data_IF_116869432844
#
_entry.id   IF_116869432844
#
_cell.length_a   1.000
_cell.length_b   1.000
_cell.length_c   1.000
_cell.angle_alpha   90.00
_cell.angle_beta   90.00
_cell.angle_gamma   90.00
#
_symmetry.space_group_name_H-M   'P 1'
#
loop_
_entity.id
_entity.type
_entity.pdbx_description
1 polymer ?
#
# COMPACT_ATOMS: atom_id res chain seq x y z
N UNK A 1 -35.20 3.22 -30.21
CA UNK A 1 -35.17 1.63 -29.94
C UNK A 1 -33.99 0.92 -30.04
N UNK A 2 -32.84 1.40 -29.28
CA UNK A 2 -31.43 0.85 -29.84
C UNK A 2 -31.43 -0.21 -28.81
N UNK A 3 -32.14 -1.25 -29.07
CA UNK A 3 -31.69 -2.75 -28.44
C UNK A 3 -30.37 -2.95 -28.81
N UNK A 4 -29.00 -2.40 -28.63
CA UNK A 4 -28.18 -2.71 -29.06
C UNK A 4 -26.87 -2.74 -27.97
N UNK A 5 -27.06 -3.89 -27.19
CA UNK A 5 -26.14 -4.57 -26.19
C UNK A 5 -25.02 -5.16 -27.11
N UNK A 6 -24.02 -4.27 -27.13
CA UNK A 6 -22.96 -4.58 -27.97
C UNK A 6 -22.52 -6.26 -27.36
N UNK A 7 -22.15 -7.63 -28.74
CA UNK A 7 -22.11 -8.60 -28.02
C UNK A 7 -20.98 -8.97 -27.46
N UNK A 8 -19.50 -8.36 -27.52
CA UNK A 8 -18.24 -8.02 -26.68
C UNK A 8 -19.27 -7.77 -25.25
N UNK A 9 -19.71 -6.67 -25.03
CA UNK A 9 -20.25 -6.01 -23.64
C UNK A 9 -20.84 -7.05 -22.73
N UNK A 10 -21.63 -7.91 -23.86
CA UNK A 10 -22.50 -9.27 -23.12
C UNK A 10 -21.49 -10.50 -22.74
N UNK A 11 -21.02 -10.77 -23.43
CA UNK A 11 -19.37 -11.94 -23.08
C UNK A 11 -18.66 -11.22 -22.48
N UNK A 12 -18.44 -10.44 -21.96
CA UNK A 12 -17.30 -10.16 -21.00
C UNK A 12 -18.14 -9.62 -19.52
N UNK A 13 -19.39 -9.19 -19.49
CA UNK A 13 -20.32 -9.40 -18.19
C UNK A 13 -20.34 -10.77 -18.09
N UNK A 14 -20.87 -11.99 -19.07
CA UNK A 14 -21.10 -13.28 -19.03
C UNK A 14 -19.42 -14.04 -18.06
N UNK A 15 -18.72 -13.78 -18.72
CA UNK A 15 -17.29 -14.28 -17.97
C UNK A 15 -16.89 -13.60 -17.25
N UNK A 16 -17.02 -12.30 -16.46
CA UNK A 16 -17.28 -11.50 -15.42
C UNK A 16 -18.33 -12.69 -14.22
N UNK A 17 -19.39 -12.51 -14.77
CA UNK A 17 -20.18 -13.43 -14.06
C UNK A 17 -19.54 -14.86 -13.61
N UNK A 18 -19.27 -15.48 -14.69
CA UNK A 18 -19.06 -16.67 -14.40
C UNK A 18 -17.52 -17.23 -13.67
N UNK A 19 -16.70 -15.91 -13.64
CA UNK A 19 -15.49 -16.01 -13.13
C UNK A 19 -15.94 -16.02 -11.87
N UNK A 20 -16.46 -14.54 -11.29
CA UNK A 20 -17.11 -14.38 -9.82
C UNK A 20 -17.70 -15.22 -9.08
N UNK A 21 -18.72 -15.66 -10.02
CA UNK A 21 -19.55 -17.28 -8.93
C UNK A 21 -18.22 -18.57 -9.20
N UNK A 22 -17.09 -18.75 -9.84
CA UNK A 22 -16.70 -20.06 -9.35
C UNK A 22 -16.61 -20.19 -7.82
N UNK A 23 -16.83 -21.20 -7.52
CA UNK A 23 -16.34 -21.97 -6.00
C UNK A 23 -14.50 -21.06 -5.56
N UNK A 24 -13.65 -20.96 -5.98
CA UNK A 24 -12.55 -21.02 -5.38
C UNK A 24 -12.13 -19.16 -5.29
N UNK A 25 -13.38 -18.21 -6.45
CA UNK A 25 -12.99 -17.14 -6.14
C UNK A 25 -14.20 -16.88 -4.80
N UNK A 26 -15.07 -17.43 -4.96
CA UNK A 26 -16.09 -17.03 -3.51
C UNK A 26 -15.22 -17.55 -2.39
N UNK A 27 -14.51 -18.04 -2.20
CA UNK A 27 -13.92 -18.94 -0.79
C UNK A 27 -12.50 -18.11 -0.72
N UNK A 28 -12.04 -17.22 -1.96
CA UNK A 28 -10.60 -16.62 -1.71
C UNK A 28 -11.26 -15.60 -1.13
N UNK A 29 -12.28 -14.74 -1.93
CA UNK A 29 -13.25 -13.59 -1.29
C UNK A 29 -13.10 -13.40 0.00
N UNK A 30 -14.15 -14.87 1.10
CA UNK A 30 -14.23 -14.62 2.29
C UNK A 30 -13.05 -14.97 3.03
N UNK A 31 -11.95 -15.71 2.65
CA UNK A 31 -10.76 -15.55 3.32
C UNK A 31 -9.96 -14.23 3.09
N UNK A 32 -10.50 -13.93 2.32
CA UNK A 32 -9.41 -12.63 2.12
C UNK A 32 -10.20 -11.16 2.87
N UNK A 33 -11.63 -11.44 3.00
CA UNK A 33 -12.12 -10.30 3.32
C UNK A 33 -12.35 -10.53 5.21
N UNK A 34 -12.12 -11.99 5.76
CA UNK A 34 -11.60 -12.14 7.16
C UNK A 34 -10.86 -11.50 7.63
N UNK A 35 -9.60 -11.98 7.24
CA UNK A 35 -8.05 -11.62 7.37
C UNK A 35 -7.77 -9.84 7.26
N UNK A 36 -8.32 -9.34 5.89
CA UNK A 36 -8.19 -8.14 5.91
C UNK A 36 -9.40 -7.06 7.22
N UNK A 37 -10.19 -7.39 7.76
CA UNK A 37 -10.97 -7.29 8.96
C UNK A 37 -10.41 -7.18 10.04
N UNK A 38 -9.54 -8.07 10.34
CA UNK A 38 -8.56 -8.20 11.11
C UNK A 38 -7.83 -7.22 11.19
N UNK A 39 -6.75 -7.08 10.49
CA UNK A 39 -5.91 -6.29 9.90
C UNK A 39 -6.31 -4.74 9.84
N UNK A 40 -7.81 -4.67 9.69
CA UNK A 40 -8.22 -3.01 9.35
C UNK A 40 -7.79 -2.32 10.66
N UNK A 41 -7.46 -2.26 11.73
CA UNK A 41 -7.67 -1.57 12.72
C UNK A 41 -6.25 -1.08 13.15
N UNK A 42 -5.11 -1.78 12.48
CA UNK A 42 -3.76 -1.84 12.40
C UNK A 42 -3.25 -1.20 11.28
N UNK A 43 -4.29 -1.34 9.87
CA UNK A 43 -3.79 -0.46 8.45
C UNK A 43 -4.64 0.84 8.55
N UNK A 44 -5.60 1.42 9.70
CA UNK A 44 -6.07 2.48 9.67
C UNK A 44 -4.79 3.39 10.92
N UNK A 45 -4.39 2.71 11.61
CA UNK A 45 -3.53 3.11 12.96
C UNK A 45 -1.81 3.56 12.28
N UNK A 46 -1.68 2.67 11.37
CA UNK A 46 -0.20 3.24 10.31
C UNK A 46 -0.70 4.17 9.41
N UNK A 47 -2.30 4.98 9.06
CA UNK A 47 -2.35 5.40 8.41
C UNK A 47 -2.38 6.92 8.73
N UNK A 48 -2.63 6.55 10.23
CA UNK A 48 -3.12 7.93 10.95
C UNK A 48 -1.77 8.86 10.77
N UNK A 49 -2.05 10.14 10.92
CA UNK A 49 -1.49 11.39 10.84
C UNK A 49 -0.15 11.32 11.95
N UNK A 50 -0.66 10.30 13.09
CA UNK A 50 0.09 10.57 14.16
C UNK A 50 0.45 8.88 14.52
N UNK A 51 1.73 9.20 13.65
CA UNK A 51 2.43 7.51 13.09
C UNK A 51 3.26 7.09 14.71
N UNK A 52 2.50 6.29 15.28
CA UNK A 52 3.31 5.69 16.54
C UNK A 52 3.49 4.07 15.95
N UNK A 53 4.46 4.31 15.58
CA UNK A 53 5.23 2.69 15.10
C UNK A 53 5.11 2.50 16.24
N UNK A 54 5.92 2.43 17.30
CA UNK A 54 6.34 1.34 18.29
C UNK A 54 4.90 0.65 18.97
N UNK A 55 3.92 1.56 18.91
CA UNK A 55 2.66 0.57 19.30
C UNK A 55 2.14 -0.17 17.89
N UNK A 56 2.39 0.29 16.99
CA UNK A 56 2.12 -0.43 15.53
C UNK A 56 2.85 -1.94 15.66
N UNK A 57 4.19 -2.15 15.95
CA UNK A 57 4.92 -3.10 15.98
C UNK A 57 4.87 -4.29 17.12
N UNK A 58 3.87 -3.50 18.41
CA UNK A 58 3.37 -4.11 19.23
C UNK A 58 2.35 -5.00 18.71
N UNK A 59 1.15 -4.30 18.60
CA UNK A 59 -0.27 -4.83 17.77
C UNK A 59 0.65 -5.88 16.80
N UNK A 60 1.07 -5.72 16.10
CA UNK A 60 1.86 -6.87 14.65
C UNK A 60 2.12 -8.05 15.38
N UNK A 61 2.77 -8.04 16.74
CA UNK A 61 3.72 -9.27 17.06
C UNK A 61 2.51 -9.56 17.99
N UNK A 62 1.48 -9.06 18.55
CA UNK A 62 0.28 -9.61 18.92
C UNK A 62 -0.17 -10.52 17.95
N UNK A 63 -0.72 -9.78 16.66
CA UNK A 63 -1.43 -10.52 15.72
C UNK A 63 -1.01 -12.13 14.94
N UNK A 64 0.80 -11.44 15.28
CA UNK A 64 1.55 -12.43 14.63
C UNK A 64 1.38 -14.15 15.49
N UNK A 65 1.54 -13.71 16.83
CA UNK A 65 0.82 -15.07 17.70
C UNK A 65 -0.40 -15.46 17.64
N UNK A 66 -1.75 -14.68 17.80
CA UNK A 66 -3.06 -14.96 17.55
C UNK A 66 -2.80 -15.84 15.86
N UNK A 67 -2.62 -15.74 14.42
CA UNK A 67 -2.39 -15.67 13.57
C UNK A 67 -2.03 -17.57 13.62
N UNK A 68 -0.74 -17.64 14.20
CA UNK A 68 -0.15 -19.00 14.66
C UNK A 68 -1.08 -19.81 15.81
N UNK A 69 -1.54 -19.31 16.77
CA UNK A 69 -2.31 -20.03 17.28
C UNK A 69 -3.35 -20.69 17.00
N UNK A 70 -4.27 -19.95 15.69
CA UNK A 70 -5.10 -20.02 15.16
C UNK A 70 -5.56 -21.67 15.08
N UNK A 71 -6.54 -22.29 15.28
CA UNK A 71 -7.18 -23.65 14.94
C UNK A 71 -7.92 -23.48 13.55
N UNK A 72 -7.05 -23.77 12.83
CA UNK A 72 -7.07 -23.66 11.33
C UNK A 72 -8.20 -24.36 10.74
N UNK A 73 -8.45 -25.55 11.50
CA UNK A 73 -9.61 -26.28 11.14
C UNK A 73 -10.46 -26.18 11.18
N UNK A 74 -10.58 -25.31 12.78
CA UNK A 74 -12.56 -24.72 12.71
C UNK A 74 -12.81 -23.15 12.53
N UNK A 75 -11.70 -22.34 12.69
CA UNK A 75 -11.84 -21.22 11.40
C UNK A 75 -11.96 -21.18 10.33
N UNK A 76 -11.13 -21.98 9.88
CA UNK A 76 -11.79 -22.59 8.28
C UNK A 76 -13.04 -22.81 7.87
N UNK A 77 -13.86 -23.78 8.63
CA UNK A 77 -14.97 -24.20 8.85
C UNK A 77 -15.88 -23.53 8.82
N UNK A 78 -15.89 -22.72 9.95
CA UNK A 78 -16.93 -20.88 9.76
C UNK A 78 -16.58 -20.00 8.88
N UNK A 79 -15.08 -19.72 7.88
CA UNK A 79 -15.20 -19.23 7.07
C UNK A 79 -16.10 -19.92 5.52
N UNK A 80 -15.90 -21.32 5.43
CA UNK A 80 -16.28 -21.92 4.42
C UNK A 80 -17.68 -22.36 4.69
N UNK A 81 -18.39 -22.26 5.98
CA UNK A 81 -19.62 -22.51 5.77
C UNK A 81 -20.67 -20.89 5.13
N UNK A 82 -19.94 -19.52 5.95
CA UNK A 82 -20.22 -18.30 5.08
C UNK A 82 -20.04 -18.81 3.77
N UNK A 83 -19.46 -19.07 2.95
CA UNK A 83 -19.09 -19.05 1.86
C UNK A 83 -19.88 -19.99 0.76
N UNK A 84 -20.43 -21.10 1.46
CA UNK A 84 -21.22 -22.09 1.24
C UNK A 84 -22.74 -21.47 1.21
N UNK A 85 -22.86 -20.90 2.44
CA UNK A 85 -24.57 -20.10 1.74
C UNK A 85 -24.72 -18.96 0.79
N UNK A 86 -23.87 -18.52 0.53
CA UNK A 86 -23.67 -17.57 -0.36
C UNK A 86 -23.30 -18.33 -1.72
N UNK A 87 -22.75 -19.02 -1.95
CA UNK A 87 -23.12 -19.93 -2.77
C UNK A 87 -24.32 -20.16 -3.39
N UNK A 88 -24.61 -20.79 -2.57
CA UNK A 88 -25.91 -21.52 -2.51
C UNK A 88 -27.14 -20.61 -3.04
N UNK A 89 -26.95 -19.14 -2.52
CA UNK A 89 -27.96 -18.21 -2.82
C UNK A 89 -27.84 -17.77 -4.25
N UNK A 90 -26.29 -17.60 -4.79
CA UNK A 90 -25.89 -17.84 -5.86
C UNK A 90 -26.49 -18.49 -7.01
N UNK A 91 -27.16 -19.71 -6.94
CA UNK A 91 -27.22 -21.33 -7.35
C UNK A 91 -25.97 -22.31 -8.00
N UNK A 92 -25.09 -21.89 -7.00
CA UNK A 92 -23.64 -22.58 -7.07
C UNK A 92 -23.49 -23.78 -6.06
N UNK A 93 -22.76 -24.73 -6.68
CA UNK A 93 -22.56 -25.65 -5.65
C UNK A 93 -21.08 -25.77 -5.93
N UNK A 94 -20.52 -25.86 -4.39
CA UNK A 94 -18.79 -25.74 -4.01
C UNK A 94 -18.77 -27.17 -4.19
N UNK A 95 -17.72 -27.64 -5.86
CA UNK A 95 -17.43 -28.15 -5.80
C UNK A 95 -15.80 -27.57 -6.42
N UNK A 96 -15.28 -29.46 -5.58
CA UNK A 96 -13.18 -29.36 -6.04
C UNK A 96 -13.31 -29.36 -7.40
N UNK A 97 -12.41 -28.10 -7.88
CA UNK A 97 -11.98 -27.90 -9.34
C UNK A 97 -11.34 -29.53 -9.70
N UNK A 98 -11.95 -29.68 -10.88
CA UNK A 98 -10.86 -31.34 -11.43
C UNK A 98 -9.51 -31.30 -11.29
N UNK A 99 -9.46 -32.46 -10.39
CA UNK A 99 -7.92 -32.47 -10.33
C UNK A 99 -7.51 -33.42 -11.63
N UNK A 100 -6.78 -32.51 -12.24
CA UNK A 100 -6.06 -33.98 -13.29
C UNK A 100 -4.50 -34.04 -12.56
N UNK A 101 -3.92 -35.76 -13.43
CA UNK A 101 -3.07 -36.45 -12.80
C UNK A 101 -1.72 -35.81 -12.85
N UNK A 102 -1.66 -35.12 -14.09
CA UNK A 102 -0.46 -34.40 -13.99
C UNK A 102 -0.67 -32.92 -14.24
N UNK A 103 -0.18 -32.35 -12.75
CA UNK A 103 -0.14 -30.79 -12.27
C UNK A 103 1.84 -30.54 -11.91
N UNK A 104 2.19 -30.12 -12.58
CA UNK A 104 3.13 -29.58 -12.35
C UNK A 104 3.97 -28.86 -11.02
N UNK A 105 2.66 -27.90 -10.69
CA UNK A 105 2.83 -26.63 -10.19
C UNK A 105 1.90 -26.44 -8.95
N UNK A 106 1.10 -27.64 -8.76
CA UNK A 106 0.07 -28.06 -7.37
C UNK A 106 0.33 -28.91 -6.43
N UNK A 107 0.29 -28.57 -5.46
CA UNK A 107 0.30 -29.51 -4.34
C UNK A 107 -0.66 -30.65 -4.83
N UNK A 108 -1.08 -31.40 -4.89
CA UNK A 108 -1.95 -33.04 -4.97
C UNK A 108 -1.69 -33.70 -3.75
N UNK A 109 -2.54 -33.08 -2.96
CA UNK A 109 -2.59 -33.46 -1.14
C UNK A 109 -3.86 -34.77 -1.30
N UNK A 110 -3.84 -35.68 -1.17
CA UNK A 110 -5.18 -37.23 -1.21
C UNK A 110 -5.79 -36.24 -0.25
N UNK A 111 -6.99 -35.87 -1.04
CA UNK A 111 -8.51 -34.95 0.15
C UNK A 111 -9.62 -35.78 -0.36
N UNK A 112 -10.28 -36.20 1.06
CA UNK A 112 -11.57 -36.85 0.86
C UNK A 112 -12.71 -35.71 0.58
N UNK A 113 -12.40 -34.35 0.78
CA UNK A 113 -13.71 -33.35 1.20
C UNK A 113 -13.52 -32.11 0.31
N UNK A 114 -14.19 -31.16 -0.21
CA UNK A 114 -14.05 -30.20 -0.54
C UNK A 114 -13.72 -28.82 0.49
N UNK A 115 -13.82 -29.24 1.83
CA UNK A 115 -13.70 -28.53 2.67
C UNK A 115 -11.81 -28.39 3.01
N UNK A 116 -11.53 -29.42 3.04
CA UNK A 116 -10.12 -29.93 3.15
C UNK A 116 -9.03 -29.67 2.05
N UNK A 117 -9.62 -29.65 0.84
CA UNK A 117 -9.09 -28.93 -0.06
C UNK A 117 -8.78 -27.81 -0.24
N UNK A 118 -9.95 -26.97 -0.13
CA UNK A 118 -10.10 -25.44 -0.03
C UNK A 118 -8.65 -24.76 1.36
N UNK A 119 -9.26 -25.11 2.45
CA UNK A 119 -8.14 -25.36 3.66
C UNK A 119 -6.35 -25.59 2.98
N UNK A 120 -5.93 -26.67 2.43
CA UNK A 120 -4.62 -26.92 2.48
C UNK A 120 -3.75 -26.03 1.22
N UNK A 121 -4.97 -26.12 0.12
CA UNK A 121 -4.61 -25.54 -0.95
C UNK A 121 -4.62 -23.66 -1.31
N UNK A 122 -5.57 -23.12 -0.20
CA UNK A 122 -5.47 -21.93 -0.41
C UNK A 122 -5.60 -20.73 0.91
N UNK A 123 -6.27 -21.56 1.90
CA UNK A 123 -5.86 -21.05 3.43
C UNK A 123 -4.49 -21.03 3.83
N UNK A 124 -4.36 -22.37 3.81
CA UNK A 124 -3.11 -22.40 4.94
C UNK A 124 -1.80 -21.68 3.73
N UNK A 125 -1.69 -21.45 2.32
CA UNK A 125 -0.76 -21.06 1.81
C UNK A 125 -0.76 -19.40 2.11
N UNK A 126 -1.85 -18.63 1.86
CA UNK A 126 -2.47 -17.68 2.12
C UNK A 126 -1.66 -17.17 4.03
N UNK A 127 -2.34 -17.91 4.51
CA UNK A 127 -2.35 -17.23 6.41
C UNK A 127 -0.69 -17.27 6.35
N UNK A 128 0.33 -18.51 5.34
CA UNK A 128 1.70 -18.65 5.77
C UNK A 128 2.13 -17.15 4.82
N UNK A 129 1.62 -16.62 3.79
CA UNK A 129 1.99 -15.70 3.53
C UNK A 129 2.08 -14.69 3.71
N UNK A 130 0.92 -14.04 4.21
CA UNK A 130 0.47 -13.26 5.16
C UNK A 130 1.82 -12.67 6.75
N UNK A 131 1.69 -14.10 7.24
CA UNK A 131 2.86 -13.89 8.34
C UNK A 131 4.33 -13.59 8.11
N UNK A 132 4.68 -14.61 6.58
CA UNK A 132 5.91 -13.94 6.40
C UNK A 132 5.87 -12.42 5.70
N UNK A 133 4.66 -12.28 5.31
CA UNK A 133 4.87 -10.87 5.07
C UNK A 133 4.73 -9.62 6.18
N UNK A 134 4.02 -9.88 7.14
CA UNK A 134 4.41 -9.10 8.66
C UNK A 134 5.61 -9.47 9.01
N UNK A 135 6.21 -10.75 9.10
CA UNK A 135 7.34 -10.48 9.72
C UNK A 135 8.66 -9.95 9.32
N UNK A 136 8.29 -10.41 7.97
CA UNK A 136 9.36 -9.36 7.00
C UNK A 136 9.35 -8.15 6.80
N UNK A 137 8.13 -7.37 6.95
CA UNK A 137 7.83 -5.69 6.93
C UNK A 137 8.66 -5.66 8.24
N UNK A 138 8.33 -6.07 9.48
CA UNK A 138 8.26 -5.76 10.98
C UNK A 138 9.66 -6.31 11.65
N UNK A 139 10.68 -6.96 10.68
CA UNK A 139 11.68 -7.64 11.10
C UNK A 139 12.90 -6.62 12.07
N UNK A 140 13.41 -7.29 12.69
CA UNK A 140 14.57 -6.42 13.50
C UNK A 140 15.46 -5.61 12.68
N UNK A 141 15.60 -5.95 11.21
CA UNK A 141 16.50 -5.42 10.21
C UNK A 141 16.13 -4.32 9.65
N UNK A 142 14.62 -3.87 9.57
CA UNK A 142 14.25 -2.47 9.71
C UNK A 142 13.52 -1.82 10.58
N UNK A 143 14.00 -2.23 11.94
CA UNK A 143 14.01 -1.40 13.16
C UNK A 143 14.87 -0.10 12.72
N UNK A 144 15.92 -0.15 12.46
CA UNK A 144 16.73 1.20 12.25
C UNK A 144 15.88 1.89 11.20
N UNK A 145 15.30 1.61 10.24
CA UNK A 145 14.21 2.52 9.01
C UNK A 145 13.22 3.16 9.60
N UNK A 146 12.88 2.24 10.79
CA UNK A 146 11.45 3.17 11.79
C UNK A 146 11.78 3.71 12.66
N UNK A 147 12.82 3.69 12.76
CA UNK A 147 13.76 4.61 14.30
C UNK A 147 13.66 5.81 13.70
N UNK A 148 13.79 6.02 12.52
CA UNK A 148 14.03 7.85 11.50
C UNK A 148 12.65 8.36 12.39
N UNK A 149 11.69 7.29 12.75
CA UNK A 149 10.83 8.42 13.09
C UNK A 149 10.74 8.74 14.71
N UNK A 150 11.72 8.11 15.37
CA UNK A 150 12.02 8.47 17.02
C UNK A 150 12.31 9.95 16.79
N UNK A 151 12.73 10.35 15.36
CA UNK A 151 13.20 12.01 15.00
C UNK A 151 12.24 13.43 15.62
N UNK A 152 11.43 12.62 16.10
CA UNK A 152 9.69 13.60 16.19
C UNK A 152 9.83 14.08 17.77
N UNK A 153 9.45 14.87 18.17
CA UNK A 153 9.86 15.61 19.15
C UNK A 153 8.90 14.53 20.71
N UNK A 154 7.80 14.39 20.16
CA UNK A 154 6.77 13.56 20.60
C UNK A 154 7.64 12.28 21.11
N UNK A 155 8.20 11.72 20.38
CA UNK A 155 8.72 10.25 20.44
C UNK A 155 9.90 10.68 21.52
N UNK A 156 11.09 11.34 21.03
CA UNK A 156 12.18 11.73 21.60
C UNK A 156 11.86 12.14 23.31
N UNK A 157 10.98 13.39 23.75
CA UNK A 157 10.32 12.83 24.86
C UNK A 157 10.40 11.80 25.98
N UNK A 158 10.01 10.89 25.48
CA UNK A 158 9.68 9.52 25.49
C UNK A 158 10.92 8.60 26.22
N UNK A 159 12.24 9.32 25.66
CA UNK A 159 13.22 8.39 25.22
C UNK A 159 14.30 8.78 25.89
N UNK A 160 15.00 7.65 26.68
CA UNK A 160 15.72 8.34 27.46
C UNK A 160 17.33 8.53 26.54
N UNK A 161 18.28 9.31 26.72
CA UNK A 161 19.25 10.22 25.91
C UNK A 161 19.98 8.90 25.53
N UNK A 162 20.73 7.57 26.33
CA UNK A 162 21.55 7.10 26.16
C UNK A 162 20.81 6.02 24.82
N UNK A 163 19.65 5.52 25.03
CA UNK A 163 19.05 4.81 24.06
C UNK A 163 18.57 5.57 22.62
N UNK A 164 18.61 6.93 22.63
CA UNK A 164 18.65 8.12 21.91
C UNK A 164 19.96 8.15 21.00
N UNK A 165 20.92 7.63 21.87
CA UNK A 165 21.96 7.84 20.84
C UNK A 165 22.32 6.23 19.63
N UNK A 166 22.38 5.03 20.93
CA UNK A 166 22.19 3.62 20.46
C UNK A 166 21.47 3.77 18.63
N UNK A 167 20.44 4.11 18.50
CA UNK A 167 19.16 4.49 17.74
C UNK A 167 19.97 5.34 16.73
N UNK A 168 20.79 6.50 16.95
CA UNK A 168 21.00 7.60 16.03
C UNK A 168 22.27 6.79 15.11
N UNK A 169 23.48 5.41 16.02
CA UNK A 169 24.18 5.07 15.73
C UNK A 169 23.93 4.00 14.53
N UNK A 170 22.80 3.38 14.77
CA UNK A 170 21.92 2.42 14.18
C UNK A 170 21.74 2.87 12.76
N UNK A 171 21.04 4.15 12.96
CA UNK A 171 20.49 4.63 11.65
C UNK A 171 21.72 5.39 10.50
N UNK A 172 22.61 5.77 11.59
CA UNK A 172 23.79 5.77 10.56
C UNK A 172 24.40 5.27 10.14
N UNK A 173 24.65 3.80 10.45
CA UNK A 173 25.12 2.48 9.78
C UNK A 173 24.32 2.57 8.63
N UNK A 174 23.07 2.51 8.92
CA UNK A 174 22.08 1.89 8.12
C UNK A 174 22.03 2.68 6.32
N UNK A 175 21.73 4.00 6.75
CA UNK A 175 21.86 5.34 5.36
C UNK A 175 22.94 5.40 4.91
N UNK A 176 24.22 5.92 5.90
CA UNK A 176 25.24 6.34 5.66
C UNK A 176 25.29 7.72 5.47
N UNK A 177 24.71 8.09 6.83
CA UNK A 177 24.28 9.79 6.94
C UNK A 177 25.45 10.45 7.28
N UNK A 178 26.67 10.83 7.07
CA UNK A 178 27.49 11.71 7.53
C UNK A 178 26.90 12.69 8.59
N UNK A 179 27.67 12.77 9.91
CA UNK A 179 27.19 13.79 10.75
C UNK A 179 26.23 13.39 11.43
N UNK A 180 25.51 12.29 11.37
CA UNK A 180 24.24 12.64 11.79
C UNK A 180 24.30 12.34 13.53
N UNK A 181 25.02 11.84 13.88
CA UNK A 181 25.49 11.79 15.47
C UNK A 181 25.51 12.68 15.87
N UNK A 182 26.35 13.66 15.48
CA UNK A 182 26.63 15.24 16.74
C UNK A 182 25.08 16.05 16.54
N UNK A 183 24.44 16.06 15.24
CA UNK A 183 23.52 16.86 14.84
C UNK A 183 22.26 16.30 15.99
N UNK A 184 22.09 15.21 15.44
CA UNK A 184 21.27 14.36 16.49
C UNK A 184 21.33 14.20 17.85
N UNK A 185 22.56 14.27 18.61
CA UNK A 185 22.44 14.52 20.05
C UNK A 185 22.05 16.30 20.28
N UNK A 186 22.33 17.20 19.56
CA UNK A 186 21.99 19.14 19.83
C UNK A 186 20.58 18.75 19.34
N UNK A 187 20.09 18.14 18.23
CA UNK A 187 18.62 18.08 17.95
C UNK A 187 18.04 17.48 18.91
N UNK A 188 18.42 16.36 20.16
CA UNK A 188 17.88 15.68 21.21
C UNK A 188 17.68 17.26 22.38
N UNK A 189 18.97 17.61 22.60
CA UNK A 189 19.13 18.30 23.63
C UNK A 189 18.02 19.42 23.86
N UNK A 190 17.67 20.24 21.88
CA UNK A 190 17.23 21.45 22.32
C UNK A 190 15.58 21.20 22.07
N UNK A 191 15.07 20.11 21.39
CA UNK A 191 13.56 19.65 21.88
C UNK A 191 13.48 19.49 23.42
N UNK A 192 14.57 18.73 24.30
CA UNK A 192 14.40 18.04 25.80
C UNK A 192 14.22 19.51 26.01
N UNK A 193 15.02 20.40 26.17
CA UNK A 193 15.02 21.80 26.90
C UNK A 193 14.22 22.91 26.45
N UNK A 194 13.47 22.76 25.74
CA UNK A 194 12.23 23.34 24.91
C UNK A 194 10.97 23.22 26.04
N UNK A 195 10.51 23.99 26.85
CA UNK A 195 9.74 24.07 27.79
C UNK A 195 8.32 23.79 26.64
N UNK A 196 7.96 22.96 25.34
CA UNK A 196 6.70 22.40 24.74
C UNK A 196 5.91 21.20 25.72
N UNK A 197 4.57 22.16 25.96
CA UNK A 197 3.51 20.69 26.51
C UNK A 197 3.56 19.78 25.78
N UNK A 198 3.20 18.32 26.55
CA UNK A 198 3.25 17.12 25.67
C UNK A 198 2.22 17.02 24.50
N UNK A 199 1.45 18.08 24.63
CA UNK A 199 0.07 18.24 23.93
C UNK A 199 0.15 18.73 22.24
N UNK A 200 1.42 19.84 23.07
CA UNK A 200 1.75 21.04 21.85
C UNK A 200 2.57 20.13 20.69
N UNK A 201 4.20 19.11 21.80
CA UNK A 201 4.36 18.12 20.47
C UNK A 201 3.54 17.02 20.26
N UNK A 202 2.39 16.43 20.61
CA UNK A 202 2.07 15.53 19.59
C UNK A 202 1.16 16.15 18.29
N UNK A 203 1.21 17.74 18.11
CA UNK A 203 0.34 18.24 17.34
C UNK A 203 1.19 19.02 16.26
N UNK A 204 2.37 18.77 16.64
CA UNK A 204 3.55 19.26 15.72
C UNK A 204 3.35 18.16 14.27
N UNK A 205 3.68 18.44 13.19
CA UNK A 205 3.26 17.43 12.48
C UNK A 205 4.85 17.17 11.59
N UNK A 206 5.06 16.14 10.97
CA UNK A 206 6.37 16.09 10.46
C UNK A 206 7.27 17.21 9.43
N UNK A 207 5.75 17.47 8.72
CA UNK A 207 6.18 18.31 7.09
C UNK A 207 6.41 19.84 8.51
N UNK A 208 5.83 20.51 9.22
CA UNK A 208 6.04 21.77 9.91
C UNK A 208 7.99 21.16 10.96
N UNK A 209 7.79 20.04 11.16
CA UNK A 209 9.16 19.72 11.73
C UNK A 209 10.24 20.15 10.48
N UNK A 210 10.09 20.10 9.05
CA UNK A 210 11.21 20.45 8.52
C UNK A 210 11.47 21.57 8.35
N UNK A 211 10.57 22.60 8.52
CA UNK A 211 10.73 24.10 8.56
C UNK A 211 11.70 24.27 9.89
N UNK A 212 11.94 23.74 10.83
CA UNK A 212 12.95 23.96 12.01
C UNK A 212 13.80 23.41 11.81
N UNK A 213 14.21 22.57 10.69
CA UNK A 213 15.73 21.67 10.29
C UNK A 213 16.36 22.41 9.69
N UNK A 214 16.48 23.72 9.09
CA UNK A 214 17.24 24.90 8.54
C UNK A 214 18.97 24.65 9.05
N UNK A 215 18.85 25.00 10.53
CA UNK A 215 20.00 24.84 10.88
C UNK A 215 20.77 22.89 11.11
N UNK A 216 19.81 22.09 10.45
CA UNK A 216 20.27 20.60 10.99
C UNK A 216 20.30 19.52 9.80
N UNK A 217 21.00 20.27 8.81
CA UNK A 217 21.03 19.74 7.47
C UNK A 217 20.99 17.72 7.29
N UNK A 218 21.76 17.21 7.95
CA UNK A 218 21.47 15.90 8.27
C UNK A 218 20.53 15.35 8.84
N UNK A 219 19.70 15.96 10.10
CA UNK A 219 18.92 15.98 10.51
C UNK A 219 17.53 16.28 9.60
N UNK A 220 17.50 17.28 8.23
CA UNK A 220 16.55 17.71 6.98
C UNK A 220 16.52 16.31 6.78
N UNK A 221 18.00 16.00 6.25
CA UNK A 221 17.96 14.73 5.18
C UNK A 221 17.43 13.36 5.81
N UNK A 222 16.93 13.10 7.28
CA UNK A 222 17.28 11.76 7.85
C UNK A 222 15.40 11.86 7.98
N UNK A 223 14.74 12.99 8.53
CA UNK A 223 13.38 13.30 8.34
C UNK A 223 12.88 13.26 6.95
N UNK A 224 13.43 13.87 5.54
CA UNK A 224 12.95 13.65 4.58
C UNK A 224 12.61 11.97 4.15
N UNK A 225 13.66 11.39 4.70
CA UNK A 225 13.88 9.53 4.42
C UNK A 225 12.16 9.49 5.11
N UNK A 226 12.40 9.48 6.49
CA UNK A 226 11.29 9.34 7.22
C UNK A 226 9.48 9.74 6.40
N UNK A 227 10.03 10.87 6.03
CA UNK A 227 8.88 11.14 5.46
C UNK A 227 8.20 10.53 3.96
N UNK A 228 9.09 10.17 3.34
CA UNK A 228 9.00 9.47 2.24
C UNK A 228 8.87 8.01 2.34
N UNK A 229 9.30 7.15 3.48
CA UNK A 229 9.26 5.95 3.76
C UNK A 229 7.38 5.67 3.63
N UNK A 230 7.29 4.89 2.73
CA UNK A 230 5.60 4.38 3.07
C UNK A 230 5.11 3.69 4.06
N UNK A 231 5.47 4.31 4.91
CA UNK A 231 4.68 3.06 6.39
C UNK A 231 3.20 2.92 5.73
N UNK A 232 2.53 3.75 4.89
CA UNK A 232 1.36 3.63 4.04
C UNK A 232 1.08 3.70 2.87
N UNK A 233 -0.03 3.25 2.47
CA UNK A 233 -0.39 3.08 0.90
C UNK A 233 -1.32 4.72 0.47
N UNK A 234 -0.63 5.76 1.18
CA UNK A 234 -1.25 6.93 0.86
C UNK A 234 -1.09 7.85 -0.61
N UNK A 235 0.35 7.30 -1.04
CA UNK A 235 0.62 7.84 -2.29
C UNK A 235 -0.47 7.16 -3.14
N UNK A 236 -1.03 6.15 -3.11
CA UNK A 236 -2.02 5.11 -3.99
C UNK A 236 -3.50 6.04 -3.90
N UNK A 237 -3.84 6.40 -2.98
CA UNK A 237 -5.25 7.13 -2.92
C UNK A 237 -5.22 7.92 -3.59
N UNK A 238 -4.03 9.43 -3.76
CA UNK A 238 -3.81 10.19 -4.81
C UNK A 238 -4.30 9.70 -5.62
N UNK A 239 -3.48 8.73 -6.28
CA UNK A 239 -3.63 8.12 -7.68
C UNK A 239 -4.84 7.56 -7.83
N UNK A 240 -5.67 6.85 -7.14
CA UNK A 240 -6.79 5.89 -7.61
C UNK A 240 -8.06 7.45 -7.66
N UNK A 241 -8.21 8.62 -6.87
CA UNK A 241 -8.89 9.15 -6.65
C UNK A 241 -8.89 10.14 -7.81
N UNK A 242 -7.25 10.30 -8.07
CA UNK A 242 -7.57 11.08 -9.54
C UNK A 242 -8.03 10.39 -10.80
N UNK A 243 -7.72 8.68 -10.84
CA UNK A 243 -7.97 8.11 -11.76
C UNK A 243 -9.39 7.92 -12.01
N UNK A 244 -10.18 7.71 -11.21
CA UNK A 244 -11.58 7.57 -10.91
C UNK A 244 -12.18 9.16 -11.42
N UNK A 245 -11.54 10.41 -11.37
CA UNK A 245 -11.92 11.51 -11.81
C UNK A 245 -11.85 11.57 -13.54
N UNK A 246 -10.44 11.12 -13.94
CA UNK A 246 -10.02 11.01 -15.19
C UNK A 246 -10.61 9.95 -16.06
N UNK A 247 -10.93 8.65 -15.65
CA UNK A 247 -11.65 7.55 -16.06
C UNK A 247 -12.99 7.35 -15.88
N UNK A 248 -14.12 8.28 -16.64
CA UNK A 248 -15.44 8.10 -16.03
C UNK A 248 -16.48 7.01 -17.46
N UNK A 249 -18.08 6.71 -17.24
CA UNK A 249 -18.32 5.84 -17.77
C UNK A 249 -18.15 6.54 -19.76
N UNK A 250 -18.47 7.76 -20.23
CA UNK A 250 -18.16 8.38 -20.93
C UNK A 250 -16.80 8.06 -21.80
N UNK A 251 -15.66 7.90 -20.78
CA UNK A 251 -14.32 7.91 -21.48
C UNK A 251 -13.67 6.25 -21.28
N UNK A 252 -14.31 5.07 -21.23
CA UNK A 252 -14.01 4.00 -20.75
C UNK A 252 -13.34 3.76 -21.88
N UNK A 253 -12.92 4.29 -22.82
CA UNK A 253 -12.43 3.86 -24.52
C UNK A 253 -11.20 3.99 -24.62
N UNK A 254 -10.80 4.73 -23.48
CA UNK A 254 -9.58 5.37 -23.51
C UNK A 254 -8.22 4.53 -23.33
N UNK A 255 -7.64 4.14 -24.43
CA UNK A 255 -6.08 3.83 -24.33
C UNK A 255 -5.12 3.74 -23.11
N UNK A 256 -4.34 3.21 -22.81
CA UNK A 256 -3.66 2.88 -20.97
C UNK A 256 -2.71 4.17 -21.30
N UNK A 257 -1.97 4.46 -22.68
CA UNK A 257 -0.81 5.64 -22.44
C UNK A 257 -1.38 6.79 -22.11
N UNK A 258 -2.97 7.18 -23.16
CA UNK A 258 -3.71 8.56 -22.63
C UNK A 258 -4.35 8.67 -21.50
N UNK A 259 -4.67 7.06 -20.98
CA UNK A 259 -4.80 7.48 -19.32
C UNK A 259 -3.61 7.86 -18.72
N UNK A 260 -3.05 7.47 -18.60
CA UNK A 260 -1.64 7.60 -17.77
C UNK A 260 -1.17 9.01 -17.93
N UNK A 261 -1.09 9.72 -19.10
CA UNK A 261 -0.45 10.99 -19.33
C UNK A 261 -1.68 11.92 -18.39
N UNK A 262 -2.72 11.51 -18.69
CA UNK A 262 -4.50 12.32 -18.07
C UNK A 262 -4.05 12.53 -16.79
N UNK A 263 -3.60 11.33 -15.93
CA UNK A 263 -3.72 10.98 -14.72
C UNK A 263 -2.24 11.63 -14.02
N UNK A 264 -1.44 11.57 -15.07
CA UNK A 264 -0.11 12.44 -14.63
C UNK A 264 -0.14 13.97 -14.49
N UNK A 265 -1.20 14.78 -15.53
CA UNK A 265 -1.25 15.69 -15.39
C UNK A 265 -2.51 16.48 -14.34
N UNK A 266 -3.08 15.42 -14.21
CA UNK A 266 -3.96 15.56 -13.03
C UNK A 266 -3.67 15.25 -11.59
N UNK A 267 -3.24 14.78 -11.50
CA UNK A 267 -1.90 14.62 -9.85
C UNK A 267 -0.84 15.79 -10.05
N UNK A 268 -0.11 16.20 -10.89
CA UNK A 268 0.28 17.46 -11.35
C UNK A 268 0.02 19.02 -11.31
N UNK A 269 -1.27 18.72 -11.30
CA UNK A 269 -2.20 19.84 -11.83
C UNK A 269 -1.76 21.53 -11.47
N UNK A 270 -0.41 21.87 -10.45
CA UNK A 270 -0.36 22.52 -10.11
C UNK A 270 1.53 23.03 -10.74
N UNK A 271 2.02 22.36 -10.94
CA UNK A 271 3.17 21.99 -11.73
C UNK A 271 2.47 22.53 -13.22
N UNK A 272 1.67 21.78 -13.75
CA UNK A 272 1.15 21.92 -14.98
C UNK A 272 1.05 23.44 -15.24
N UNK A 273 -0.05 24.16 -14.03
CA UNK A 273 -0.41 25.70 -14.32
C UNK A 273 0.50 26.07 -14.29
N UNK A 274 1.73 26.34 -13.52
CA UNK A 274 2.66 26.87 -13.27
C UNK A 274 3.67 27.18 -14.36
N UNK A 275 4.16 25.92 -15.02
CA UNK A 275 5.00 26.01 -15.67
C UNK A 275 4.33 25.71 -17.48
N UNK A 276 3.26 26.01 -17.70
CA UNK A 276 2.23 26.07 -18.46
C UNK A 276 2.54 26.39 -20.39
N UNK A 277 3.12 27.47 -19.99
CA UNK A 277 4.07 28.07 -21.52
C UNK A 277 5.35 26.99 -22.05
N UNK A 278 5.85 27.02 -21.45
CA UNK A 278 6.95 25.88 -21.11
C UNK A 278 6.92 24.53 -21.66
N UNK A 279 5.97 24.05 -21.39
CA UNK A 279 4.94 22.49 -21.64
C UNK A 279 4.73 22.67 -22.83
N UNK A 280 3.89 24.05 -23.63
CA UNK A 280 3.00 24.00 -24.42
C UNK A 280 4.19 24.29 -25.85
N UNK A 281 5.29 24.92 -25.71
CA UNK A 281 6.28 25.09 -26.75
C UNK A 281 7.19 23.86 -26.62
N UNK A 282 7.77 22.84 -25.60
CA UNK A 282 8.18 21.78 -25.36
C UNK A 282 7.50 20.78 -26.54
N UNK A 283 6.12 20.87 -26.19
CA UNK A 283 4.91 20.17 -26.72
C UNK A 283 5.12 19.73 -28.47
N UNK A 284 5.17 21.59 -28.70
CA UNK A 284 5.11 22.33 -30.01
C UNK A 284 6.21 21.59 -30.98
N UNK A 285 7.39 21.87 -29.96
CA UNK A 285 8.79 20.93 -30.66
C UNK A 285 8.79 19.75 -30.66
N UNK A 286 8.22 18.57 -30.02
CA UNK A 286 8.23 17.51 -29.44
C UNK A 286 6.85 16.74 -31.10
N UNK A 287 5.86 17.94 -31.41
CA UNK A 287 4.93 17.65 -32.27
C UNK A 287 5.82 17.93 -33.75
N UNK A 288 6.55 19.03 -33.75
CA UNK A 288 7.15 19.13 -34.79
C UNK A 288 8.11 18.13 -35.39
N UNK A 289 8.98 17.16 -34.47
CA UNK A 289 9.73 16.50 -34.91
C UNK A 289 9.23 15.15 -35.50
N UNK A 290 7.33 15.00 -35.22
CA UNK A 290 7.05 13.61 -35.51
C UNK A 290 7.10 13.58 -36.98
N UNK A 291 6.73 12.47 -38.11
CA UNK A 291 6.52 12.75 -39.09
C UNK A 291 5.62 12.68 -39.51
N UNK A 292 5.21 14.09 -40.34
CA UNK A 292 4.41 14.67 -40.57
C UNK A 292 3.39 13.60 -42.19
N UNK A 293 2.14 13.69 -42.13
CA UNK A 293 2.02 12.93 -43.36
C UNK A 293 1.28 14.11 -44.62
N UNK A 294 1.43 15.67 -44.30
CA UNK A 294 0.99 16.74 -44.93
C UNK A 294 2.13 17.16 -44.81
N UNK A 295 3.05 18.12 -46.25
CA UNK A 295 4.19 18.63 -45.89
C UNK A 295 3.51 20.46 -46.09
N UNK A 296 3.65 21.25 -45.25
CA UNK A 296 3.15 22.47 -45.06
C UNK A 296 4.14 23.51 -46.07
N UNK A 297 3.85 23.95 -47.24
CA UNK A 297 4.25 25.33 -48.03
C UNK A 297 3.94 26.36 -47.17
N UNK A 298 4.43 26.76 -46.41
CA UNK A 298 4.75 28.15 -45.93
C UNK A 298 5.15 28.90 -47.62
N UNK A 299 4.20 30.06 -47.92
CA UNK A 299 4.41 30.43 -48.93
C UNK A 299 4.93 32.21 -48.59
N UNK A 300 6.33 32.50 -48.79
CA UNK A 300 7.17 33.46 -48.23
C UNK A 300 6.21 34.97 -48.50
#
# INVERSE_FOLDING_TARGET
>A
METGVDSQTKSQAFQLHTAATKPNFIVCLFIMATFSAQLEPITNALQAVQLDLSQARKYISEIIEIFNNLDAKKYFHEIFKKAQDVAIKLGEKIKIPLIVSNQNHLSNHPINTPEDYFRVSLYQPYVDSLIMQLKLRFSNENSAAHSLLNLHPNNMKKIQYDQFLSMIVEINNFYEIDSLAEEGKLWYNVWKNRNTSQNETKNISFISLLDETNLYPTIHTALTIALTLPVTTCSVERTFSTLRRVKTWTRNSIGDNRLNGLCMIAVHKEFVINHKLELIEEIINEFSLLPRRMELLFKD
#
